data_IF_798207639119
#
_entry.id   IF_798207639119
#
_cell.length_a   1.000
_cell.length_b   1.000
_cell.length_c   1.000
_cell.angle_alpha   90.00
_cell.angle_beta   90.00
_cell.angle_gamma   90.00
#
_symmetry.space_group_name_H-M   'P 1'
#
loop_
_entity.id
_entity.type
_entity.pdbx_description
1 polymer ?
#
# COMPACT_ATOMS: atom_id res chain seq x y z
N UNK A 1 -12.69 9.90 33.22
CA UNK A 1 -13.29 8.53 32.95
C UNK A 1 -13.24 7.06 32.18
N UNK A 2 -12.60 7.35 30.95
CA UNK A 2 -12.23 6.15 30.24
C UNK A 2 -11.00 5.92 30.46
N UNK A 3 -10.19 6.38 30.77
CA UNK A 3 -8.57 5.87 30.97
C UNK A 3 -8.94 5.31 32.53
N UNK A 4 -9.34 5.71 33.13
CA UNK A 4 -9.47 5.36 34.76
C UNK A 4 -9.97 3.45 34.78
N UNK A 5 -11.13 3.81 33.81
CA UNK A 5 -11.50 2.39 33.77
C UNK A 5 -11.10 1.31 32.73
N UNK A 6 -9.98 1.53 32.36
CA UNK A 6 -8.87 0.51 31.29
C UNK A 6 -8.11 0.66 32.33
N UNK A 7 -7.63 1.52 33.22
CA UNK A 7 -6.41 1.16 34.57
C UNK A 7 -6.92 0.48 35.19
N UNK A 8 -8.01 0.33 36.01
CA UNK A 8 -8.83 -0.27 36.87
C UNK A 8 -9.16 -1.57 36.24
N UNK A 9 -8.60 -2.18 34.59
CA UNK A 9 -9.35 -3.41 34.38
C UNK A 9 -10.37 -3.66 34.34
N UNK A 10 -11.70 -2.64 34.15
CA UNK A 10 -12.88 -2.89 34.22
C UNK A 10 -13.05 -3.02 32.70
N UNK A 11 -12.05 -2.50 31.00
CA UNK A 11 -12.31 -1.90 29.89
C UNK A 11 -11.08 -2.44 29.52
N UNK A 12 -10.94 -3.56 28.44
CA UNK A 12 -9.91 -4.57 27.56
C UNK A 12 -9.86 -3.18 26.45
N UNK A 13 -8.87 -2.91 25.99
CA UNK A 13 -9.02 -2.25 24.87
C UNK A 13 -8.89 -3.64 23.50
N UNK A 14 -9.86 -3.78 22.86
CA UNK A 14 -9.70 -5.15 22.19
C UNK A 14 -10.10 -4.34 21.17
N UNK A 15 -9.32 -4.44 19.82
CA UNK A 15 -9.48 -4.26 18.16
C UNK A 15 -8.81 -5.38 17.81
N UNK A 16 -10.30 -5.37 16.49
CA UNK A 16 -10.41 -6.83 15.92
C UNK A 16 -9.94 -6.42 14.67
N UNK A 17 -9.51 -6.64 13.53
CA UNK A 17 -8.66 -6.53 12.34
C UNK A 17 -9.98 -7.68 11.38
N UNK A 18 -10.02 -7.01 10.26
CA UNK A 18 -11.22 -7.31 9.48
C UNK A 18 -10.37 -8.06 8.85
N UNK A 19 -9.83 -9.25 8.25
CA UNK A 19 -9.16 -9.51 7.41
C UNK A 19 -10.09 -10.40 6.46
N UNK A 20 -9.29 -10.13 5.15
CA UNK A 20 -9.97 -10.66 3.62
C UNK A 20 -10.12 -12.21 3.84
N UNK A 21 -11.23 -12.63 3.88
CA UNK A 21 -11.66 -14.32 3.65
C UNK A 21 -11.01 -14.35 2.95
N UNK A 22 -9.59 -15.47 2.58
CA UNK A 22 -9.40 -15.62 1.87
C UNK A 22 -10.33 -17.35 1.52
N UNK A 23 -10.75 -17.90 0.00
CA UNK A 23 -11.41 -18.75 -0.22
C UNK A 23 -9.94 -20.15 -0.24
N UNK A 24 -10.75 -21.35 -0.50
CA UNK A 24 -9.68 -22.10 -0.40
C UNK A 24 -8.61 -22.09 -1.20
N UNK A 25 -9.55 -21.37 -2.93
CA UNK A 25 -8.11 -21.50 -3.79
C UNK A 25 -7.37 -20.60 -4.05
N UNK A 26 -7.63 -19.41 -3.45
CA UNK A 26 -6.92 -18.29 -3.03
C UNK A 26 -5.31 -18.73 -1.85
N UNK A 27 -6.03 -19.47 -1.35
CA UNK A 27 -4.80 -19.75 -0.20
C UNK A 27 -3.92 -20.93 -1.11
N UNK A 28 -4.49 -21.88 -1.57
CA UNK A 28 -3.66 -22.93 -2.85
C UNK A 28 -2.97 -22.12 -3.71
N UNK A 29 -3.48 -20.82 -4.16
CA UNK A 29 -2.59 -20.35 -5.45
C UNK A 29 -1.57 -19.17 -4.83
N UNK A 30 -2.22 -18.81 -3.59
CA UNK A 30 -0.73 -17.70 -2.37
C UNK A 30 0.74 -19.27 -2.40
N UNK A 31 -0.13 -20.57 -2.13
CA UNK A 31 1.02 -21.42 -1.65
C UNK A 31 1.71 -21.75 -3.17
N UNK A 32 1.09 -22.33 -4.40
CA UNK A 32 2.06 -22.41 -5.20
C UNK A 32 3.10 -21.57 -5.82
N UNK A 33 2.39 -19.64 -5.85
CA UNK A 33 3.31 -18.81 -6.09
C UNK A 33 4.63 -19.04 -5.01
N UNK A 34 4.80 -19.07 -3.60
CA UNK A 34 5.49 -19.63 -3.13
C UNK A 34 6.29 -20.53 -3.31
N UNK A 35 5.85 -21.54 -3.49
CA UNK A 35 6.69 -23.09 -3.56
C UNK A 35 7.40 -22.56 -5.10
N UNK A 36 6.64 -21.71 -6.09
CA UNK A 36 7.90 -21.14 -7.80
C UNK A 36 9.33 -20.44 -7.03
N UNK A 37 9.14 -20.17 -6.25
CA UNK A 37 10.73 -19.24 -5.88
C UNK A 37 11.42 -20.25 -5.07
N UNK A 38 11.38 -21.35 -4.67
CA UNK A 38 11.72 -22.32 -4.32
C UNK A 38 12.95 -23.41 -4.99
N UNK A 39 13.67 -23.01 -5.11
CA UNK A 39 14.81 -24.54 -5.58
C UNK A 39 14.69 -25.71 -5.08
N UNK A 40 13.89 -26.71 -5.89
CA UNK A 40 13.50 -27.90 -5.30
C UNK A 40 15.17 -28.97 -5.19
N UNK A 41 15.94 -28.23 -5.55
CA UNK A 41 17.29 -29.30 -5.34
C UNK A 41 18.11 -28.52 -3.87
N UNK A 42 18.21 -27.63 -4.04
CA UNK A 42 18.69 -26.45 -2.31
C UNK A 42 17.87 -26.48 -1.36
N UNK A 43 16.43 -26.31 -1.76
CA UNK A 43 15.34 -26.10 -1.24
C UNK A 43 15.65 -24.63 -0.32
N UNK A 44 16.37 -23.68 -1.39
CA UNK A 44 16.53 -22.18 -0.96
C UNK A 44 15.76 -21.65 -1.53
N UNK A 45 15.53 -20.18 -1.38
CA UNK A 45 14.90 -19.04 -1.84
C UNK A 45 15.78 -18.68 -3.01
N UNK A 46 15.10 -18.30 -4.33
CA UNK A 46 15.41 -17.41 -5.41
C UNK A 46 16.17 -16.60 -4.64
N UNK A 47 17.66 -15.58 -5.10
CA UNK A 47 17.57 -14.24 -4.71
C UNK A 47 17.57 -13.45 -5.43
N UNK A 48 16.01 -13.06 -4.84
CA UNK A 48 15.10 -11.71 -5.50
C UNK A 48 15.38 -10.41 -5.92
N UNK A 49 16.63 -10.65 -6.17
CA UNK A 49 18.06 -9.11 -6.54
C UNK A 49 17.41 -8.40 -7.75
N UNK A 50 16.46 -9.25 -8.72
CA UNK A 50 16.13 -8.89 -9.61
C UNK A 50 14.69 -8.29 -9.84
N UNK A 51 14.09 -8.45 -8.57
CA UNK A 51 12.63 -8.22 -8.51
C UNK A 51 12.57 -7.07 -8.33
N UNK A 52 12.09 -6.10 -8.74
CA UNK A 52 10.78 -4.93 -8.59
C UNK A 52 9.57 -4.49 -8.25
N UNK A 53 8.88 -4.62 -6.76
CA UNK A 53 7.75 -4.61 -6.49
C UNK A 53 7.34 -3.15 -6.84
N UNK A 54 5.84 -3.09 -7.50
CA UNK A 54 5.82 -1.65 -7.74
C UNK A 54 4.09 -2.08 -7.44
N UNK A 55 4.26 -0.75 -6.76
CA UNK A 55 2.10 -1.11 -5.60
C UNK A 55 2.04 0.81 -5.82
N UNK A 56 0.34 0.86 -6.48
CA UNK A 56 -0.12 1.78 -6.08
C UNK A 56 -0.83 2.57 -4.24
N UNK A 57 -0.68 3.92 -3.95
CA UNK A 57 -1.27 3.81 -2.98
C UNK A 57 -1.24 5.37 -3.12
N UNK A 58 -3.03 5.04 -2.41
CA UNK A 58 -3.74 6.30 -1.78
C UNK A 58 -3.73 6.96 -1.19
N UNK A 59 -3.41 8.17 -1.62
CA UNK A 59 -3.44 9.64 0.31
C UNK A 59 -4.52 10.01 0.33
N UNK A 60 -5.18 10.16 1.09
CA UNK A 60 -6.61 10.71 2.02
C UNK A 60 -5.69 12.28 2.02
N UNK A 61 -6.47 13.27 1.36
CA UNK A 61 -6.27 14.84 2.18
C UNK A 61 -6.62 14.51 3.56
N UNK A 62 -7.59 14.00 4.58
CA UNK A 62 -8.07 13.68 5.49
C UNK A 62 -8.42 12.62 5.82
N UNK A 63 -8.37 12.27 6.99
CA UNK A 63 -9.04 10.66 8.02
C UNK A 63 -10.09 11.29 8.42
N UNK A 64 -11.04 10.64 8.47
CA UNK A 64 -12.34 10.45 8.88
C UNK A 64 -12.45 10.65 10.77
N UNK A 65 -11.35 9.87 11.20
CA UNK A 65 -10.79 10.29 13.19
C UNK A 65 -9.67 10.51 13.03
N UNK A 66 -9.25 11.29 13.49
CA UNK A 66 -8.07 11.91 14.14
C UNK A 66 -7.93 12.13 15.54
N UNK A 67 -7.12 12.04 16.15
CA UNK A 67 -6.57 12.72 17.84
C UNK A 67 -5.48 13.78 17.34
N UNK A 68 -6.43 14.93 18.11
CA UNK A 68 -5.81 16.14 18.77
C UNK A 68 -4.62 15.86 19.63
N UNK A 69 -3.97 16.69 20.50
CA UNK A 69 -3.30 17.06 21.37
C UNK A 69 -3.67 18.47 21.66
N UNK A 70 -4.05 18.97 22.81
CA UNK A 70 -4.43 19.95 22.70
C UNK A 70 -4.33 20.61 24.28
N UNK A 71 -3.76 22.06 24.32
CA UNK A 71 -3.54 22.46 25.37
C UNK A 71 -4.60 22.85 26.07
N UNK A 72 -4.73 23.28 27.81
CA UNK A 72 -6.07 23.51 28.57
C UNK A 72 -6.16 24.84 27.81
N UNK A 73 -7.55 25.00 27.48
CA UNK A 73 -8.32 26.12 27.09
C UNK A 73 -7.97 26.37 25.57
N UNK A 74 -7.20 25.32 25.02
CA UNK A 74 -6.99 25.45 23.18
C UNK A 74 -8.52 24.72 22.69
N UNK A 75 -9.33 25.80 21.67
CA UNK A 75 -10.71 25.11 21.17
C UNK A 75 -10.09 23.78 20.04
N UNK A 76 -11.32 22.84 19.96
CA UNK A 76 -11.19 21.74 18.82
C UNK A 76 -11.19 22.25 17.56
N UNK A 77 -10.17 22.11 16.36
CA UNK A 77 -10.95 22.37 15.34
C UNK A 77 -11.59 21.83 14.86
N UNK A 78 -12.77 22.89 14.21
CA UNK A 78 -13.80 22.53 13.73
C UNK A 78 -13.79 21.91 12.03
N UNK A 79 -13.93 20.60 11.75
CA UNK A 79 -14.21 20.19 10.85
C UNK A 79 -15.24 19.66 10.38
N UNK A 80 -15.77 20.27 9.19
CA UNK A 80 -17.50 19.73 8.85
C UNK A 80 -16.92 19.89 7.30
N UNK A 81 -17.30 18.45 6.79
CA UNK A 81 -17.73 18.02 5.60
C UNK A 81 -19.47 17.38 5.23
N UNK A 82 -19.59 17.60 3.75
CA UNK A 82 -21.05 16.99 3.60
C UNK A 82 -21.50 15.48 3.60
N UNK A 83 -20.29 14.42 3.11
CA UNK A 83 -20.19 13.27 3.06
C UNK A 83 -18.62 12.98 2.93
N UNK A 84 -18.07 11.66 3.79
CA UNK A 84 -16.49 11.39 3.83
C UNK A 84 -16.19 10.97 2.29
N UNK A 85 -17.10 10.67 1.26
CA UNK A 85 -16.54 10.69 0.32
C UNK A 85 -16.00 11.67 -0.86
N UNK A 86 -16.03 12.81 -0.33
CA UNK A 86 -16.00 14.26 -0.50
C UNK A 86 -14.81 14.04 0.01
N UNK A 87 -13.58 13.35 0.65
CA UNK A 87 -12.60 13.72 1.01
C UNK A 87 -11.31 13.18 -0.32
N UNK A 88 -10.85 14.74 -1.02
CA UNK A 88 -10.11 14.56 -2.09
C UNK A 88 -8.85 12.70 -2.16
N UNK A 89 -8.87 12.58 -2.77
CA UNK A 89 -7.27 11.25 -2.76
C UNK A 89 -6.92 11.77 -3.61
N UNK A 90 -5.56 11.75 -3.94
CA UNK A 90 -4.25 11.49 -4.09
C UNK A 90 -3.60 10.10 -4.29
N UNK A 91 -3.49 9.65 -5.82
CA UNK A 91 -2.64 8.38 -5.83
C UNK A 91 -1.29 9.22 -5.57
N UNK A 92 -0.22 8.19 -5.35
CA UNK A 92 0.85 8.68 -5.27
C UNK A 92 1.73 8.93 -6.82
N UNK A 93 0.78 8.16 -7.55
CA UNK A 93 1.51 8.03 -9.05
C UNK A 93 0.60 9.58 -9.77
N UNK A 94 -0.36 10.21 -8.93
CA UNK A 94 -0.79 11.72 -9.79
C UNK A 94 -0.51 12.73 -9.12
N UNK A 95 0.68 13.75 -10.17
CA UNK A 95 0.88 14.97 -10.15
C UNK A 95 0.33 15.73 -10.54
N UNK A 96 -0.88 15.56 -11.12
CA UNK A 96 -1.30 16.73 -11.30
C UNK A 96 -3.15 16.37 -10.96
N UNK A 97 -4.10 17.52 -10.68
CA UNK A 97 -5.85 17.36 -9.92
C UNK A 97 -6.44 16.92 -10.48
N UNK A 98 -6.36 16.44 -11.70
CA UNK A 98 -7.38 15.99 -12.99
C UNK A 98 -7.91 15.12 -13.74
N UNK A 99 -7.07 13.80 -13.81
CA UNK A 99 -6.90 13.10 -14.08
C UNK A 99 -6.93 11.54 -13.63
N UNK A 100 -8.25 10.95 -14.03
CA UNK A 100 -8.87 9.42 -13.14
C UNK A 100 -7.52 8.70 -13.81
N UNK A 101 -6.99 7.65 -13.16
CA UNK A 101 -5.78 6.84 -13.61
C UNK A 101 -5.82 5.95 -14.13
N UNK A 102 -5.78 6.17 -15.75
CA UNK A 102 -6.61 5.11 -16.28
C UNK A 102 -5.15 3.97 -17.02
N UNK A 103 -5.12 3.25 -17.27
CA UNK A 103 -4.33 2.40 -18.28
C UNK A 103 -3.27 3.06 -19.24
N UNK A 104 -3.66 4.07 -19.73
CA UNK A 104 -2.30 4.65 -20.52
C UNK A 104 -2.09 5.79 -19.91
N UNK A 105 -2.69 6.46 -18.51
CA UNK A 105 -1.45 7.63 -17.87
C UNK A 105 -0.53 6.41 -16.60
N UNK A 106 -1.05 5.35 -16.67
CA UNK A 106 -0.44 4.68 -15.77
C UNK A 106 0.77 4.32 -16.86
N UNK A 107 0.69 3.59 -17.44
CA UNK A 107 1.13 3.36 -18.86
C UNK A 107 2.79 3.81 -19.16
N UNK A 108 1.89 5.31 -19.17
CA UNK A 108 2.80 6.78 -20.16
C UNK A 108 4.01 6.62 -18.61
N UNK A 109 3.31 6.45 -17.47
CA UNK A 109 4.18 7.28 -16.72
C UNK A 109 5.40 5.91 -16.19
N UNK A 110 5.07 5.01 -16.50
CA UNK A 110 5.68 3.56 -16.18
C UNK A 110 6.95 3.91 -17.23
N UNK A 111 6.83 4.55 -18.55
CA UNK A 111 7.57 4.36 -19.32
C UNK A 111 8.69 6.01 -19.39
N UNK A 112 8.37 6.96 -19.11
CA UNK A 112 8.22 7.99 -18.61
C UNK A 112 9.29 8.32 -17.45
N UNK A 113 9.32 7.92 -16.56
CA UNK A 113 9.76 8.09 -15.15
C UNK A 113 10.15 7.35 -14.12
N UNK A 114 9.38 6.23 -14.37
CA UNK A 114 9.81 4.75 -13.43
C UNK A 114 10.90 3.61 -13.96
N UNK A 115 10.77 3.24 -15.45
CA UNK A 115 11.97 2.68 -16.09
C UNK A 115 13.10 3.41 -15.93
N UNK A 116 13.31 4.68 -16.70
CA UNK A 116 14.35 5.29 -16.44
C UNK A 116 15.23 5.54 -15.41
N UNK A 117 14.08 5.71 -13.98
CA UNK A 117 14.82 5.86 -12.96
C UNK A 117 15.09 4.36 -11.98
N UNK A 118 14.90 3.47 -12.68
CA UNK A 118 15.54 2.26 -12.35
C UNK A 118 15.95 1.67 -12.95
N UNK A 119 16.60 1.86 -14.00
CA UNK A 119 17.62 1.82 -15.13
C UNK A 119 19.08 2.57 -14.67
N UNK A 120 19.16 3.89 -13.89
CA UNK A 120 20.04 4.56 -13.89
C UNK A 120 20.50 4.30 -12.27
N UNK A 121 19.69 3.61 -11.30
CA UNK A 121 19.83 3.08 -10.01
C UNK A 121 19.94 1.97 -9.69
N UNK A 122 19.70 1.06 -11.01
CA UNK A 122 20.24 -0.07 -10.82
C UNK A 122 21.53 -0.86 -11.00
N UNK A 123 22.00 -1.80 -10.04
CA UNK A 123 23.39 -2.27 -9.59
C UNK A 123 24.08 -2.30 -11.37
N UNK A 124 25.61 -1.69 -10.82
CA UNK A 124 26.28 -2.16 -12.18
C UNK A 124 26.69 -3.47 -12.36
N UNK A 125 26.59 -4.25 -11.31
CA UNK A 125 26.84 -5.60 -11.16
C UNK A 125 25.86 -6.38 -11.88
N UNK A 126 24.69 -6.08 -11.92
CA UNK A 126 23.18 -6.59 -12.05
C UNK A 126 22.80 -6.33 -13.11
N UNK A 127 23.71 -5.83 -14.06
CA UNK A 127 22.63 -4.73 -15.23
C UNK A 127 22.60 -5.89 -16.69
N UNK A 128 23.25 -7.20 -16.55
CA UNK A 128 23.31 -8.05 -17.43
C UNK A 128 22.14 -8.98 -17.28
N UNK A 129 21.20 -8.75 -16.11
CA UNK A 129 19.84 -10.01 -15.85
C UNK A 129 18.93 -9.39 -16.13
N UNK A 130 17.71 -9.76 -16.54
CA UNK A 130 16.58 -9.30 -16.77
C UNK A 130 16.01 -9.02 -15.28
N UNK A 131 15.44 -7.67 -15.20
CA UNK A 131 14.57 -6.91 -13.77
C UNK A 131 13.04 -7.62 -14.63
N UNK A 132 12.34 -8.25 -13.47
CA UNK A 132 10.90 -8.56 -13.37
C UNK A 132 10.39 -7.63 -12.64
N UNK A 133 9.64 -7.05 -12.88
CA UNK A 133 8.53 -5.90 -12.33
C UNK A 133 7.51 -6.84 -11.86
N UNK A 134 7.19 -6.77 -10.67
CA UNK A 134 5.94 -7.67 -9.87
C UNK A 134 4.94 -6.13 -9.71
N UNK A 135 3.92 -6.49 -9.77
CA UNK A 135 2.48 -5.55 -9.91
C UNK A 135 1.38 -6.75 -9.11
N UNK A 136 0.23 -5.93 -8.98
CA UNK A 136 -0.78 -6.79 -8.20
C UNK A 136 -1.30 -6.84 -8.97
N UNK A 137 -2.58 -7.98 -9.12
CA UNK A 137 -3.47 -8.59 -9.97
C UNK A 137 -4.77 -7.40 -9.84
N UNK A 138 -4.75 -6.08 -9.94
CA UNK A 138 -5.61 -5.05 -9.64
C UNK A 138 -6.09 -4.68 -11.05
N UNK A 139 -7.34 -4.63 -11.14
CA UNK A 139 -7.87 -4.30 -12.32
C UNK A 139 -7.22 -2.41 -12.31
N UNK A 140 -7.09 -2.06 -13.44
CA UNK A 140 -7.24 -0.43 -13.37
C UNK A 140 -8.31 0.41 -13.07
N UNK A 141 -8.23 1.16 -12.30
CA UNK A 141 -9.34 1.38 -11.63
C UNK A 141 -10.30 2.76 -12.88
#
# INVERSE_FOLDING_TARGET
MVRSLVAEGQLARVTTRIWPTLTAKNKLDRVQHVLSYIDESTHTFEDMDNVMHVDEKWYYEDKDKRSYMLFPGEELPYRSRKIKHFIPKLCSWQLSQDHVVNRAVYKSFLLKFVIPAIKEQWPVGSRGRPILIQQDNAKPH
#
